data_IF_406271391464
#
_entry.id   IF_406271391464
#
_cell.length_a   1.000
_cell.length_b   1.000
_cell.length_c   1.000
_cell.angle_alpha   90.00
_cell.angle_beta   90.00
_cell.angle_gamma   90.00
#
_symmetry.space_group_name_H-M   'P 1'
#
loop_
_entity.id
_entity.type
_entity.pdbx_description
1 polymer ?
#
# COMPACT_ATOMS: atom_id res chain seq x y z
N UNK A 1 -21.11 -53.62 61.38
CA UNK A 1 -21.13 -52.33 61.17
C UNK A 1 -20.37 -51.23 60.18
N UNK A 2 -20.38 -51.32 59.10
CA UNK A 2 -19.51 -50.52 58.50
C UNK A 2 -19.83 -49.19 58.50
N UNK A 3 -18.60 -48.16 58.52
CA UNK A 3 -18.22 -47.27 58.78
C UNK A 3 -19.30 -45.82 57.51
N UNK A 4 -19.67 -44.89 58.46
CA UNK A 4 -20.32 -44.32 57.60
C UNK A 4 -19.93 -42.89 56.39
N UNK A 5 -20.69 -43.11 55.23
CA UNK A 5 -19.90 -42.99 53.99
C UNK A 5 -19.73 -41.54 54.55
N UNK A 6 -18.23 -40.96 54.03
CA UNK A 6 -18.32 -39.49 54.09
C UNK A 6 -18.44 -38.94 53.00
N UNK A 7 -19.73 -38.14 53.07
CA UNK A 7 -19.84 -37.14 51.07
C UNK A 7 -18.88 -36.51 51.53
N UNK A 8 -18.08 -36.68 49.93
CA UNK A 8 -17.25 -36.19 49.60
C UNK A 8 -17.42 -34.62 49.34
N UNK A 9 -16.64 -33.99 50.06
CA UNK A 9 -16.90 -32.25 49.39
C UNK A 9 -17.32 -31.87 48.26
N UNK A 10 -18.62 -31.69 48.21
CA UNK A 10 -18.96 -31.00 46.81
C UNK A 10 -18.33 -29.33 46.63
N UNK A 11 -17.22 -29.29 45.90
CA UNK A 11 -16.29 -28.35 45.31
C UNK A 11 -17.66 -27.57 44.34
N UNK A 12 -17.96 -26.17 44.66
CA UNK A 12 -19.05 -25.56 43.76
C UNK A 12 -18.05 -25.46 42.12
N UNK A 13 -18.46 -26.00 41.36
CA UNK A 13 -18.07 -25.75 40.10
C UNK A 13 -17.70 -24.22 39.53
N UNK A 14 -17.29 -23.48 39.86
CA UNK A 14 -16.99 -21.96 39.61
C UNK A 14 -17.16 -22.36 37.88
N UNK A 15 -18.51 -21.31 37.86
CA UNK A 15 -18.98 -20.84 36.78
C UNK A 15 -17.19 -20.29 36.04
N UNK A 16 -17.32 -20.61 34.47
CA UNK A 16 -16.13 -20.05 34.07
C UNK A 16 -16.41 -18.49 33.86
N UNK A 17 -15.99 -17.28 34.52
CA UNK A 17 -16.20 -16.19 33.84
C UNK A 17 -16.58 -15.66 33.09
N UNK A 18 -17.19 -14.82 32.59
CA UNK A 18 -17.33 -14.54 31.29
C UNK A 18 -15.86 -13.73 30.23
N UNK A 19 -15.72 -15.00 29.36
CA UNK A 19 -14.61 -14.09 28.41
C UNK A 19 -14.86 -13.43 27.77
N UNK A 20 -13.66 -12.65 28.19
CA UNK A 20 -13.68 -11.07 27.87
C UNK A 20 -13.52 -11.02 26.45
N UNK A 21 -13.90 -10.39 25.45
CA UNK A 21 -12.94 -10.63 24.07
C UNK A 21 -12.13 -9.99 24.28
N UNK A 22 -10.65 -10.85 24.04
CA UNK A 22 -9.62 -9.97 24.10
C UNK A 22 -9.47 -9.05 23.08
N UNK A 23 -8.91 -7.94 23.82
CA UNK A 23 -8.76 -6.92 23.08
C UNK A 23 -8.11 -6.89 21.50
N UNK A 24 -8.99 -6.89 20.74
CA UNK A 24 -8.47 -7.14 19.51
C UNK A 24 -7.62 -6.02 19.22
N UNK A 25 -6.32 -6.17 19.09
CA UNK A 25 -5.52 -5.05 18.69
C UNK A 25 -5.81 -4.29 18.05
N UNK A 26 -5.93 -2.79 17.58
CA UNK A 26 -6.57 -1.55 17.42
C UNK A 26 -6.37 -1.99 16.11
N UNK A 27 -7.36 -1.88 15.27
CA UNK A 27 -7.63 -2.27 13.60
C UNK A 27 -6.72 -1.30 13.00
N UNK A 28 -5.41 -0.82 12.80
CA UNK A 28 -4.93 0.12 11.76
C UNK A 28 -5.79 0.79 11.11
N UNK A 29 -6.17 2.24 10.77
CA UNK A 29 -6.68 3.23 10.36
C UNK A 29 -6.61 2.65 9.00
N UNK A 30 -7.60 2.78 7.72
CA UNK A 30 -7.65 2.51 6.08
C UNK A 30 -6.29 3.49 5.91
N UNK A 31 -6.04 4.64 6.20
CA UNK A 31 -5.07 5.37 5.91
C UNK A 31 -3.81 5.15 6.65
N UNK A 32 -3.58 4.41 7.62
CA UNK A 32 -2.91 4.07 7.63
C UNK A 32 -1.91 3.10 7.46
N UNK A 33 -2.51 1.85 7.14
CA UNK A 33 -2.27 0.60 5.91
C UNK A 33 -2.18 1.17 5.06
N UNK A 34 -2.66 2.10 4.06
CA UNK A 34 -2.13 3.21 2.61
C UNK A 34 -1.02 3.38 3.05
N UNK A 35 -0.56 4.51 4.00
CA UNK A 35 1.28 4.74 4.65
C UNK A 35 1.74 4.05 4.52
N UNK A 36 1.25 2.70 4.92
CA UNK A 36 2.26 1.80 5.33
C UNK A 36 2.80 0.74 4.17
N UNK A 37 1.56 0.61 3.72
CA UNK A 37 2.02 0.02 2.16
C UNK A 37 2.84 1.18 1.53
N UNK A 38 2.09 2.26 1.09
CA UNK A 38 3.45 3.44 0.21
C UNK A 38 4.65 3.61 0.93
N UNK A 39 5.18 3.08 2.02
CA UNK A 39 6.28 2.98 2.78
C UNK A 39 7.22 1.72 2.63
N UNK A 40 6.87 1.10 2.15
CA UNK A 40 7.45 -0.92 2.11
C UNK A 40 7.31 -0.40 0.23
N UNK A 41 6.79 -0.11 -0.72
CA UNK A 41 6.59 0.48 -2.00
C UNK A 41 8.40 1.01 -2.44
N UNK A 42 7.77 2.07 -1.78
CA UNK A 42 8.96 3.16 -1.75
C UNK A 42 11.01 2.82 -1.13
N UNK A 43 10.36 1.86 -0.26
CA UNK A 43 11.66 1.43 0.69
C UNK A 43 12.38 -0.07 -0.55
N UNK A 44 10.96 -0.81 -0.97
CA UNK A 44 11.76 -1.54 -1.79
C UNK A 44 12.44 -1.04 -3.79
N UNK A 45 11.88 0.15 -3.80
CA UNK A 45 12.24 0.92 -4.81
C UNK A 45 13.66 1.42 -4.60
N UNK A 46 13.83 2.07 -3.75
CA UNK A 46 14.80 2.54 -3.01
C UNK A 46 16.16 1.63 -3.07
N UNK A 47 15.56 0.48 -2.41
CA UNK A 47 16.66 -0.69 -2.40
C UNK A 47 17.72 -0.63 -4.30
N UNK A 48 16.34 -0.86 -4.99
CA UNK A 48 17.08 -1.17 -6.22
C UNK A 48 17.83 0.07 -6.99
N UNK A 49 17.29 1.45 -6.37
CA UNK A 49 17.75 2.39 -7.33
C UNK A 49 19.13 2.71 -6.13
N UNK A 50 19.56 2.24 -5.18
CA UNK A 50 21.01 1.81 -4.59
C UNK A 50 21.31 1.22 -5.01
N UNK A 51 21.61 0.08 -5.77
CA UNK A 51 22.61 -0.39 -6.66
C UNK A 51 22.13 0.50 -8.27
N UNK A 52 22.05 1.27 -8.31
CA UNK A 52 21.96 1.80 -9.16
C UNK A 52 23.03 3.48 -9.12
N UNK A 53 23.06 3.52 -8.04
CA UNK A 53 24.04 4.79 -7.19
C UNK A 53 22.51 6.12 -7.66
N UNK A 54 21.66 6.04 -7.38
CA UNK A 54 20.95 6.93 -7.57
C UNK A 54 20.47 6.84 -6.23
N UNK A 55 20.20 8.89 -6.03
CA UNK A 55 19.69 8.96 -4.49
C UNK A 55 17.91 8.18 -4.30
N UNK A 56 18.05 7.79 -2.95
CA UNK A 56 16.34 7.74 -2.36
C UNK A 56 15.44 8.74 -2.70
N UNK A 57 14.17 8.08 -3.05
CA UNK A 57 13.20 8.65 -3.16
C UNK A 57 12.65 9.31 -1.69
N UNK A 58 12.00 10.05 -1.82
CA UNK A 58 10.79 10.94 -0.80
C UNK A 58 9.43 10.82 -0.98
N UNK A 59 9.00 9.92 -0.49
CA UNK A 59 7.72 9.97 -0.34
C UNK A 59 6.93 11.05 -0.43
N UNK A 60 5.74 11.43 -0.99
CA UNK A 60 5.77 13.13 -0.64
C UNK A 60 3.59 12.80 -0.86
N UNK A 61 3.13 13.41 0.27
CA UNK A 61 1.56 12.97 0.42
C UNK A 61 0.93 13.60 -0.30
N UNK A 62 1.01 14.32 -0.97
CA UNK A 62 0.14 14.86 -2.08
C UNK A 62 0.54 14.17 -3.28
N UNK A 63 2.00 13.77 -3.95
CA UNK A 63 1.99 12.38 -4.85
C UNK A 63 1.04 10.84 -4.36
N UNK A 64 0.99 10.95 -3.57
CA UNK A 64 0.50 9.54 -2.81
C UNK A 64 -1.19 10.31 -3.40
N UNK A 65 -1.67 10.64 -2.68
CA UNK A 65 -3.31 11.25 -2.76
C UNK A 65 -2.69 11.18 -4.46
N UNK A 66 -2.97 11.74 -5.56
CA UNK A 66 -2.42 11.94 -6.60
C UNK A 66 -2.71 10.13 -7.56
N UNK A 67 -1.58 9.93 -6.75
CA UNK A 67 -1.41 8.31 -7.23
C UNK A 67 -2.79 7.33 -6.87
N UNK A 68 -3.29 7.49 -5.34
CA UNK A 68 -4.36 6.64 -5.00
C UNK A 68 -5.59 7.17 -5.74
N UNK A 69 -5.56 8.51 -6.10
CA UNK A 69 -6.88 8.64 -7.19
C UNK A 69 -7.31 7.91 -8.34
N UNK A 70 -5.46 7.84 -8.94
CA UNK A 70 -5.33 6.96 -10.38
C UNK A 70 -5.32 5.05 -10.43
N UNK A 71 -4.90 4.62 -8.57
CA UNK A 71 -5.42 3.23 -8.77
C UNK A 71 -6.78 2.99 -8.47
N UNK A 72 -7.83 4.46 -7.80
CA UNK A 72 -9.27 3.87 -7.68
C UNK A 72 -10.02 4.28 -9.23
N UNK A 73 -9.75 5.10 -10.05
CA UNK A 73 -9.80 5.34 -10.89
C UNK A 73 -9.85 4.30 -11.57
N UNK A 74 -8.57 3.51 -12.05
CA UNK A 74 -8.30 2.16 -12.64
C UNK A 74 -9.42 1.40 -12.49
N UNK A 75 -9.23 0.76 -11.29
CA UNK A 75 -10.31 -0.54 -10.21
C UNK A 75 -11.35 -0.08 -10.59
N UNK A 76 -11.98 1.06 -10.88
CA UNK A 76 -13.49 1.51 -11.14
C UNK A 76 -13.93 0.85 -12.55
N UNK A 77 -12.95 1.50 -13.42
CA UNK A 77 -13.32 1.55 -14.70
C UNK A 77 -12.68 0.27 -15.28
N UNK A 78 -11.64 -0.69 -14.53
CA UNK A 78 -11.11 -2.32 -14.31
C UNK A 78 -10.10 -1.89 -16.10
N UNK A 79 -9.70 -0.90 -16.15
CA UNK A 79 -8.67 -0.30 -17.32
C UNK A 79 -7.27 0.07 -16.72
N UNK A 80 -6.08 -1.11 -17.34
CA UNK A 80 -4.77 -0.39 -16.60
C UNK A 80 -4.15 0.58 -17.87
N UNK A 81 -4.62 1.78 -17.51
CA UNK A 81 -4.17 2.94 -18.54
C UNK A 81 -3.65 4.18 -17.50
N UNK A 82 -2.63 4.93 -18.24
CA UNK A 82 -1.87 6.24 -17.32
C UNK A 82 -2.83 7.35 -17.51
N UNK A 83 -3.80 7.40 -18.45
CA UNK A 83 -4.97 8.19 -18.72
C UNK A 83 -6.41 7.87 -17.89
N UNK A 84 -6.66 8.70 -17.34
CA UNK A 84 -7.96 8.71 -16.16
C UNK A 84 -8.69 8.59 -17.16
N UNK A 85 -10.01 8.30 -16.59
CA UNK A 85 -11.29 7.63 -17.39
C UNK A 85 -11.97 9.16 -17.81
N UNK A 86 -12.02 10.50 -17.18
CA UNK A 86 -12.55 11.39 -17.83
C UNK A 86 -11.29 12.13 -18.81
N UNK A 87 -10.12 11.49 -19.03
CA UNK A 87 -9.15 12.00 -20.11
C UNK A 87 -7.86 12.96 -19.45
N UNK A 88 -7.81 13.26 -17.71
CA UNK A 88 -7.14 13.58 -17.05
C UNK A 88 -5.84 13.21 -17.14
N UNK A 89 -4.65 13.49 -16.79
CA UNK A 89 -3.14 13.44 -17.27
C UNK A 89 -2.50 13.24 -15.23
N UNK A 90 -1.45 12.39 -15.53
CA UNK A 90 -1.18 12.37 -14.22
C UNK A 90 -0.31 13.79 -12.94
N UNK A 91 -0.19 14.63 -14.74
CA UNK A 91 -0.07 15.90 -14.11
C UNK A 91 -1.15 16.91 -12.99
N UNK A 92 -1.96 16.89 -13.86
CA UNK A 92 -2.68 17.47 -13.48
C UNK A 92 -3.57 16.80 -12.23
N UNK A 93 -3.32 15.43 -12.04
CA UNK A 93 -4.03 15.06 -10.13
C UNK A 93 -2.93 15.63 -9.65
N UNK A 94 -1.60 15.37 -9.78
CA UNK A 94 -0.50 15.76 -8.89
C UNK A 94 -0.50 17.30 -8.61
N UNK A 95 -1.20 18.37 -9.34
CA UNK A 95 -1.45 19.72 -9.18
C UNK A 95 -2.48 19.87 -8.38
N UNK A 96 -3.53 18.97 -8.76
CA UNK A 96 -5.04 19.15 -8.20
C UNK A 96 -4.62 18.49 -6.73
N UNK A 97 -3.88 17.43 -6.08
CA UNK A 97 -3.19 17.51 -4.62
C UNK A 97 -2.40 18.57 -4.17
N UNK A 98 -1.74 18.99 -4.85
CA UNK A 98 -1.01 20.43 -4.44
C UNK A 98 0.56 20.30 -4.37
N UNK A 99 1.07 18.86 -5.65
CA UNK A 99 1.97 18.95 -6.05
C UNK A 99 2.36 19.82 -7.14
N UNK A 100 3.70 20.54 -7.06
CA UNK A 100 3.98 20.99 -8.81
C UNK A 100 4.83 20.52 -9.48
N UNK A 101 4.56 19.70 -10.37
CA UNK A 101 5.66 18.37 -11.00
C UNK A 101 6.60 19.53 -12.42
N UNK A 102 8.08 18.71 -11.91
CA UNK A 102 8.69 19.21 -13.40
C UNK A 102 8.71 17.81 -14.11
N UNK A 103 9.68 17.31 -13.69
CA UNK A 103 9.30 15.73 -14.72
C UNK A 103 8.63 14.97 -14.22
N UNK A 104 7.97 14.04 -13.99
CA UNK A 104 7.11 13.21 -13.93
C UNK A 104 7.50 11.91 -14.88
N UNK A 105 7.56 10.25 -14.06
CA UNK A 105 6.91 9.43 -14.40
C UNK A 105 6.31 8.40 -14.07
N UNK A 106 5.44 7.33 -14.49
CA UNK A 106 4.36 6.48 -13.62
C UNK A 106 5.06 5.12 -13.92
N UNK A 107 4.28 4.13 -13.19
CA UNK A 107 4.52 2.69 -13.02
C UNK A 107 3.24 2.36 -12.67
N UNK A 108 2.39 2.04 -13.56
CA UNK A 108 0.95 1.04 -12.71
C UNK A 108 1.00 -0.68 -13.17
N UNK A 109 0.33 -1.24 -12.12
CA UNK A 109 0.10 -2.24 -12.80
C UNK A 109 -1.31 -2.65 -11.62
N UNK A 110 -1.47 -3.99 -12.26
CA UNK A 110 -2.67 -4.90 -11.72
C UNK A 110 -2.50 -6.55 -11.55
N UNK A 111 -2.87 -6.99 -10.29
CA UNK A 111 -2.87 -8.04 -10.05
C UNK A 111 -1.80 -8.57 -8.79
N UNK A 112 -0.23 -7.81 -8.52
CA UNK A 112 0.30 -8.22 -7.75
C UNK A 112 -0.22 -8.08 -6.35
N UNK A 113 -0.47 -8.61 -4.97
CA UNK A 113 -0.74 -8.54 -4.02
C UNK A 113 -0.35 -8.21 -3.16
N UNK A 114 1.20 -7.60 -3.00
CA UNK A 114 1.89 -7.33 -1.92
C UNK A 114 3.06 -6.04 -2.67
N UNK A 115 3.55 -5.59 -1.25
CA UNK A 115 4.50 -4.31 -1.94
C UNK A 115 5.79 -5.02 -3.12
N UNK A 116 6.65 -5.88 -2.38
CA UNK A 116 7.50 -6.46 -3.12
C UNK A 116 7.36 -7.39 -4.21
N UNK A 117 5.88 -7.97 -4.53
CA UNK A 117 5.25 -8.88 -5.98
C UNK A 117 5.38 -7.06 -6.75
N UNK A 118 4.86 -6.39 -6.30
CA UNK A 118 4.72 -5.08 -7.42
C UNK A 118 5.90 -4.85 -7.73
N UNK A 119 6.50 -4.44 -6.48
CA UNK A 119 8.14 -4.10 -7.36
C UNK A 119 8.64 -4.33 -8.34
N UNK A 120 8.35 -6.24 -7.56
CA UNK A 120 9.66 -7.25 -8.56
C UNK A 120 8.98 -7.18 -9.95
N UNK A 121 7.44 -7.23 -10.11
CA UNK A 121 6.87 -6.78 -11.35
C UNK A 121 7.53 -5.66 -12.22
N UNK A 122 7.62 -4.77 -11.89
CA UNK A 122 7.94 -3.30 -12.37
C UNK A 122 9.33 -3.68 -12.64
N UNK A 123 10.58 -4.37 -11.78
CA UNK A 123 11.88 -4.42 -11.93
C UNK A 123 12.18 -5.54 -13.29
N UNK A 124 11.43 -6.51 -13.31
CA UNK A 124 11.96 -7.12 -14.47
C UNK A 124 10.95 -7.16 -15.79
N UNK A 125 10.38 -5.98 -15.96
CA UNK A 125 9.84 -5.32 -16.95
C UNK A 125 10.97 -4.10 -17.25
N UNK A 126 11.63 -4.53 -18.71
CA UNK A 126 12.43 -3.22 -18.98
C UNK A 126 12.23 -2.04 -19.17
N UNK A 127 11.04 -1.35 -19.51
CA UNK A 127 10.40 0.44 -19.26
C UNK A 127 10.09 0.25 -17.94
N UNK A 128 9.42 -0.47 -17.07
CA UNK A 128 9.45 0.22 -16.13
C UNK A 128 10.55 0.41 -15.05
N UNK A 129 11.62 -0.97 -15.36
CA UNK A 129 12.70 -0.74 -14.72
C UNK A 129 13.26 0.40 -14.94
N UNK A 130 13.62 0.65 -16.04
CA UNK A 130 14.35 2.32 -16.76
C UNK A 130 13.45 3.30 -15.93
N UNK A 131 12.48 3.14 -15.39
CA UNK A 131 11.74 4.55 -15.09
C UNK A 131 11.90 4.80 -13.75
N UNK A 132 12.26 3.55 -12.71
CA UNK A 132 12.63 2.93 -11.72
C UNK A 132 13.91 3.32 -11.13
N UNK A 133 15.14 3.58 -12.23
CA UNK A 133 16.48 3.99 -12.31
C UNK A 133 16.98 5.20 -12.99
N UNK A 134 15.97 5.85 -13.18
CA UNK A 134 16.11 7.03 -13.63
C UNK A 134 16.67 8.10 -12.46
N UNK A 135 17.74 8.05 -12.19
CA UNK A 135 17.78 8.93 -11.41
C UNK A 135 17.64 10.63 -10.56
N UNK A 136 16.77 11.58 -11.71
CA UNK A 136 16.32 12.21 -11.72
C UNK A 136 15.42 12.68 -10.59
N UNK A 137 14.63 11.50 -10.55
CA UNK A 137 13.47 11.80 -9.88
C UNK A 137 13.94 11.81 -8.10
N UNK A 138 13.54 12.37 -7.37
CA UNK A 138 13.40 13.01 -5.96
C UNK A 138 12.16 12.44 -5.29
N UNK A 139 10.96 12.40 -5.83
CA UNK A 139 9.83 12.14 -4.92
C UNK A 139 9.12 11.51 -5.37
N UNK A 140 8.38 10.41 -4.78
CA UNK A 140 7.21 9.32 -4.80
C UNK A 140 6.01 9.56 -4.50
N UNK A 141 5.33 8.85 -5.09
CA UNK A 141 3.72 8.57 -4.60
C UNK A 141 3.43 7.18 -4.91
N UNK A 142 2.82 6.27 -4.02
CA UNK A 142 2.04 5.96 -4.18
C UNK A 142 0.51 5.21 -3.66
N UNK A 143 -0.25 4.69 -4.66
CA UNK A 143 -1.84 4.44 -4.76
C UNK A 143 -1.91 2.94 -5.15
N UNK A 144 -2.77 2.18 -4.12
CA UNK A 144 -3.50 0.60 -4.23
C UNK A 144 -4.75 1.20 -3.86
N UNK A 145 -5.53 0.33 -4.98
CA UNK A 145 -7.27 -0.18 -4.71
C UNK A 145 -7.47 -1.28 -4.94
N UNK A 146 -8.15 -1.86 -4.24
CA UNK A 146 -9.04 -3.42 -4.23
C UNK A 146 -9.99 -3.25 -5.27
N UNK A 147 -10.01 -4.15 -6.16
CA UNK A 147 -10.83 -4.27 -7.05
C UNK A 147 -10.27 -5.47 -8.07
N UNK A 148 -11.79 -6.46 -8.87
CA UNK A 148 -12.07 -7.10 -10.05
C UNK A 148 -10.78 -6.81 -10.88
N UNK A 149 -9.72 -7.25 -10.98
CA UNK A 149 -8.49 -7.74 -11.92
C UNK A 149 -7.08 -7.17 -11.07
N UNK A 150 -7.13 -6.67 -9.84
CA UNK A 150 -6.38 -6.13 -8.96
C UNK A 150 -5.64 -7.26 -7.86
N UNK A 151 -4.93 -6.30 -7.01
CA UNK A 151 -4.82 -4.76 -6.38
C UNK A 151 -4.49 -3.83 -7.67
N UNK A 152 -5.28 -2.72 -8.11
CA UNK A 152 -4.50 -2.26 -8.49
C UNK A 152 -3.57 -0.92 -8.07
N UNK A 153 -2.39 -1.04 -9.09
CA UNK A 153 -1.11 0.25 -8.56
C UNK A 153 -0.72 1.16 -8.70
N UNK A 154 -0.21 2.10 -8.23
CA UNK A 154 0.56 3.55 -9.49
C UNK A 154 1.91 3.81 -8.22
N UNK A 155 2.43 3.83 -9.12
CA UNK A 155 3.47 4.49 -8.68
C UNK A 155 4.01 5.97 -9.40
N UNK A 156 4.29 7.08 -8.57
CA UNK A 156 4.06 8.19 -9.51
C UNK A 156 5.66 8.70 -8.75
N UNK A 157 6.52 8.76 -9.98
CA UNK A 157 8.05 9.49 -9.60
C UNK A 157 7.87 10.88 -10.14
N UNK A 158 8.40 12.10 -9.29
CA UNK A 158 8.23 13.22 -9.81
C UNK A 158 9.56 14.08 -9.36
N UNK A 159 9.95 15.29 -10.03
CA UNK A 159 10.77 16.07 -9.52
C UNK A 159 9.87 17.07 -9.19
N UNK A 160 9.91 18.20 -8.30
CA UNK A 160 9.15 19.43 -8.03
C UNK A 160 8.61 19.61 -6.74
N UNK A 161 7.75 20.17 -6.01
CA UNK A 161 7.40 20.73 -4.89
C UNK A 161 5.87 20.53 -4.49
#
# INVERSE_FOLDING_TARGET
MPPPYQEAPTWPLSAPGPVQPRDSAPHARPDQVRDDVATEVVEAVNRQRAQADCRPLRLRTSLSRAAQRHSADMARSRRLTRTGSDGSSPAAWMRDAGYHPGYIAENIAAGPGTPGSVVRTWIDSPEHRDIILTCRYTHAGVGVASGRGGPWWTLDLATGY
#
